data_IF_348147394270
#
_entry.id   IF_348147394270
#
_cell.length_a   1.000
_cell.length_b   1.000
_cell.length_c   1.000
_cell.angle_alpha   90.00
_cell.angle_beta   90.00
_cell.angle_gamma   90.00
#
_symmetry.space_group_name_H-M   'P 1'
#
loop_
_entity.id
_entity.type
_entity.pdbx_description
1 polymer ?
#
# COMPACT_ATOMS: atom_id res chain seq x y z
N UNK A 1 42.29 4.73 0.49
CA UNK A 1 41.05 5.73 -0.54
C UNK A 1 40.83 4.90 -1.72
N UNK A 2 41.68 4.09 -2.30
CA UNK A 2 40.92 3.29 -3.43
C UNK A 2 40.54 2.61 -2.64
N UNK A 3 40.46 1.70 -1.93
CA UNK A 3 40.14 0.20 -1.42
C UNK A 3 38.43 0.60 -0.49
N UNK A 4 38.27 1.38 -0.09
CA UNK A 4 37.52 1.87 0.69
C UNK A 4 36.09 2.04 -0.59
N UNK A 5 36.79 2.96 -1.25
CA UNK A 5 35.79 3.06 -2.60
C UNK A 5 34.60 1.87 -2.84
N UNK A 6 36.10 1.12 -3.30
CA UNK A 6 35.83 -0.28 -3.79
C UNK A 6 34.56 -0.75 -3.16
N UNK A 7 34.90 -0.76 -1.88
CA UNK A 7 34.01 -1.52 -0.78
C UNK A 7 32.19 -0.54 -1.11
N UNK A 8 32.56 0.63 -0.91
CA UNK A 8 31.05 1.84 -0.65
C UNK A 8 30.25 0.86 -1.59
N UNK A 9 31.39 1.07 -3.40
CA UNK A 9 30.67 1.15 -4.35
C UNK A 9 30.02 -0.45 -4.51
N UNK A 10 30.50 -1.58 -3.91
CA UNK A 10 30.02 -2.73 -3.96
C UNK A 10 28.63 -3.28 -3.03
N UNK A 11 29.33 -2.58 -2.12
CA UNK A 11 27.95 -2.52 -1.00
C UNK A 11 26.82 -1.62 -1.35
N UNK A 12 27.06 -0.89 -1.93
CA UNK A 12 25.49 0.22 -2.94
C UNK A 12 25.16 -1.06 -4.31
N UNK A 13 25.77 -1.65 -4.93
CA UNK A 13 25.76 -2.73 -6.05
C UNK A 13 25.02 -4.00 -5.58
N UNK A 14 25.15 -4.22 -4.52
CA UNK A 14 24.86 -5.71 -3.48
C UNK A 14 23.08 -5.06 -2.74
N UNK A 15 23.02 -3.68 -2.57
CA UNK A 15 22.26 -3.17 -1.87
C UNK A 15 20.98 -3.07 -2.76
N UNK A 16 21.42 -2.90 -4.26
CA UNK A 16 20.60 -2.38 -5.73
C UNK A 16 19.75 -3.44 -5.93
N UNK A 17 20.98 -4.58 -5.83
CA UNK A 17 20.39 -5.63 -6.74
C UNK A 17 19.45 -5.95 -5.53
N UNK A 18 19.24 -6.41 -4.19
CA UNK A 18 18.68 -6.83 -3.35
C UNK A 18 17.21 -6.11 -3.54
N UNK A 19 17.38 -4.53 -3.47
CA UNK A 19 16.10 -4.02 -3.74
C UNK A 19 14.93 -4.23 -4.96
N UNK A 20 16.07 -4.44 -6.20
CA UNK A 20 15.08 -4.34 -7.44
C UNK A 20 14.89 -5.82 -7.15
N UNK A 21 15.47 -7.02 -7.22
CA UNK A 21 14.32 -8.74 -6.45
C UNK A 21 13.44 -8.41 -5.59
N UNK A 22 13.78 -7.68 -4.61
CA UNK A 22 12.50 -7.25 -3.38
C UNK A 22 11.14 -6.85 -3.99
N UNK A 23 11.57 -5.70 -5.18
CA UNK A 23 10.42 -4.69 -5.51
C UNK A 23 9.95 -5.47 -6.57
N UNK A 24 10.35 -6.42 -7.50
CA UNK A 24 9.70 -7.08 -8.24
C UNK A 24 8.49 -8.80 -7.79
N UNK A 25 8.96 -9.14 -6.24
CA UNK A 25 8.71 -10.45 -5.61
C UNK A 25 7.18 -9.22 -4.93
N UNK A 26 7.40 -8.04 -4.59
CA UNK A 26 6.51 -7.38 -3.93
C UNK A 26 5.52 -7.01 -5.11
N UNK A 27 5.54 -6.62 -6.10
CA UNK A 27 4.80 -6.24 -7.41
C UNK A 27 4.01 -7.16 -7.80
N UNK A 28 4.98 -8.50 -8.16
CA UNK A 28 3.97 -9.61 -8.22
C UNK A 28 2.85 -10.42 -7.40
N UNK A 29 3.25 -9.95 -5.79
CA UNK A 29 2.23 -10.33 -4.53
C UNK A 29 0.93 -9.05 -4.57
N UNK A 30 1.57 -8.04 -5.03
CA UNK A 30 0.23 -7.02 -5.22
C UNK A 30 -0.41 -7.16 -6.30
N UNK A 31 -0.24 -7.53 -7.24
CA UNK A 31 -0.68 -8.23 -8.48
C UNK A 31 -1.34 -9.34 -8.29
N UNK A 32 -1.12 -10.68 -7.96
CA UNK A 32 -1.70 -11.56 -7.46
C UNK A 32 -2.42 -11.48 -6.83
N UNK A 33 -2.83 -10.24 -5.85
CA UNK A 33 -4.08 -9.95 -4.80
C UNK A 33 -5.33 -9.12 -5.61
N UNK A 34 -4.74 -8.48 -6.56
CA UNK A 34 -6.29 -8.21 -7.63
C UNK A 34 -6.47 -9.36 -8.35
N UNK A 35 -5.59 -9.90 -9.00
CA UNK A 35 -6.01 -11.18 -10.00
C UNK A 35 -6.51 -12.41 -9.01
N UNK A 36 -6.53 -12.41 -7.87
CA UNK A 36 -7.62 -13.08 -6.94
C UNK A 36 -9.03 -12.76 -7.56
N UNK A 37 -9.36 -13.91 -8.40
CA UNK A 37 -10.97 -13.47 -9.08
C UNK A 37 -11.82 -13.42 -8.11
N UNK A 38 -11.75 -12.40 -7.47
CA UNK A 38 -13.06 -11.82 -6.79
C UNK A 38 -13.69 -10.96 -7.44
N UNK A 39 -14.74 -11.26 -8.15
CA UNK A 39 -15.95 -10.83 -8.82
C UNK A 39 -16.01 -9.32 -8.04
N UNK A 40 -15.54 -9.11 -6.89
CA UNK A 40 -15.92 -8.00 -5.83
C UNK A 40 -14.79 -7.16 -5.52
N UNK A 41 -13.72 -7.13 -6.31
CA UNK A 41 -12.35 -5.99 -6.13
C UNK A 41 -12.25 -5.88 -7.48
N UNK A 42 -11.76 -4.84 -8.19
CA UNK A 42 -11.22 -4.10 -9.17
C UNK A 42 -10.40 -2.93 -9.22
N UNK A 43 -8.77 -2.87 -9.53
CA UNK A 43 -7.86 -2.03 -9.27
C UNK A 43 -6.97 -1.75 -10.09
N UNK A 44 -6.25 -0.80 -10.54
CA UNK A 44 -4.85 -0.07 -11.05
C UNK A 44 -4.12 0.01 -10.22
N UNK A 45 -2.49 -0.95 -10.68
CA UNK A 45 -1.66 -1.08 -9.79
C UNK A 45 -0.76 -0.27 -10.50
N UNK A 46 0.17 0.58 -9.96
CA UNK A 46 1.48 1.41 -10.24
C UNK A 46 2.85 -0.04 -9.79
N UNK A 47 3.71 0.66 -10.81
CA UNK A 47 5.14 0.05 -10.54
C UNK A 47 5.22 0.15 -9.07
N UNK A 48 6.19 -0.40 -8.19
CA UNK A 48 6.65 -0.41 -7.39
C UNK A 48 7.60 0.95 -7.32
N UNK A 49 7.73 2.02 -6.65
CA UNK A 49 9.04 2.56 -6.37
C UNK A 49 9.14 2.82 -5.03
N UNK A 50 10.37 3.87 -4.39
CA UNK A 50 10.38 4.29 -3.25
C UNK A 50 12.08 3.84 -2.95
N UNK A 51 12.87 3.13 -4.05
CA UNK A 51 14.44 3.46 -3.80
C UNK A 51 15.32 4.23 -2.99
N UNK A 52 15.67 4.10 -1.90
CA UNK A 52 16.47 2.84 -1.80
C UNK A 52 15.80 1.74 -0.52
N UNK A 53 14.97 2.81 0.21
CA UNK A 53 14.63 2.41 1.91
C UNK A 53 12.74 2.00 2.22
N UNK A 54 12.43 2.51 0.54
CA UNK A 54 10.95 1.75 0.56
C UNK A 54 10.41 1.02 -0.63
N UNK A 55 9.09 0.48 -0.54
CA UNK A 55 8.46 -0.22 -1.11
C UNK A 55 7.07 0.60 -1.05
N UNK A 56 7.06 1.63 -2.29
CA UNK A 56 5.36 2.32 -2.48
C UNK A 56 4.93 1.78 -3.98
N UNK A 57 3.96 1.51 -3.76
CA UNK A 57 2.72 1.29 -4.51
C UNK A 57 1.51 2.25 -4.63
N UNK A 58 1.09 2.81 -5.82
CA UNK A 58 0.29 3.14 -5.69
C UNK A 58 -0.93 2.56 -6.73
N UNK A 59 -2.15 2.32 -6.08
CA UNK A 59 -3.19 1.70 -6.13
C UNK A 59 -4.34 2.69 -6.81
N UNK A 60 -4.88 2.66 -7.53
CA UNK A 60 -6.18 3.72 -8.04
C UNK A 60 -7.03 3.07 -8.33
N UNK A 61 -7.98 4.20 -8.51
CA UNK A 61 -9.29 3.50 -8.89
C UNK A 61 -10.16 2.03 -8.47
N UNK A 62 -9.70 1.99 -7.09
CA UNK A 62 -9.99 0.80 -6.18
C UNK A 62 -11.83 0.96 -6.05
N UNK A 63 -12.30 -0.04 -6.31
CA UNK A 63 -13.39 -0.82 -5.88
C UNK A 63 -13.94 -1.72 -5.41
N UNK A 64 -14.89 -1.72 -3.85
CA UNK A 64 -14.85 -3.26 -3.17
C UNK A 64 -16.47 -3.32 -3.65
N UNK A 65 -16.85 -4.09 -4.00
CA UNK A 65 -18.34 -4.45 -4.27
C UNK A 65 -18.51 -5.24 -2.69
N UNK A 66 -19.49 -4.66 -2.01
CA UNK A 66 -20.29 -5.41 -1.27
C UNK A 66 -21.62 -5.91 -1.99
N UNK A 67 -22.37 -6.88 -0.93
CA UNK A 67 -23.30 -7.93 -1.26
C UNK A 67 -24.50 -7.22 -1.16
N UNK A 68 -24.73 -6.22 -0.53
CA UNK A 68 -26.20 -5.43 0.29
C UNK A 68 -26.14 -4.26 -0.26
N UNK A 69 -24.59 -3.47 -0.71
CA UNK A 69 -24.87 -1.91 -0.30
C UNK A 69 -24.25 -1.40 -1.39
N UNK A 70 -24.08 0.12 -2.01
CA UNK A 70 -23.28 0.36 -3.23
C UNK A 70 -21.78 0.05 -2.87
N UNK A 71 -20.89 0.17 -3.76
CA UNK A 71 -19.68 -0.43 -3.78
C UNK A 71 -18.46 1.05 -3.12
N UNK A 72 -17.42 0.32 -2.16
CA UNK A 72 -16.56 1.29 -2.02
C UNK A 72 -15.99 1.34 -2.77
N UNK A 73 -15.88 3.08 -2.86
CA UNK A 73 -14.98 3.63 -4.15
C UNK A 73 -13.53 4.59 -3.37
N UNK A 74 -12.22 4.17 -3.58
CA UNK A 74 -11.10 4.93 -3.61
C UNK A 74 -10.18 5.21 -4.80
N UNK A 75 -10.76 6.96 -4.90
CA UNK A 75 -10.13 6.83 -6.10
C UNK A 75 -8.20 7.24 -6.12
N UNK A 76 -7.69 7.07 -5.04
CA UNK A 76 -6.47 6.42 -4.92
C UNK A 76 -5.76 5.83 -3.65
N UNK A 77 -5.16 5.33 -3.93
CA UNK A 77 -4.34 4.95 -1.93
C UNK A 77 -3.07 3.85 -2.51
N UNK A 78 -1.96 4.72 -1.66
CA UNK A 78 -0.40 4.79 -1.87
C UNK A 78 -0.49 3.44 -0.25
N UNK A 79 0.30 2.81 -0.73
CA UNK A 79 0.59 1.60 0.12
C UNK A 79 1.80 1.86 0.53
N UNK A 80 2.70 2.13 1.54
CA UNK A 80 3.89 2.54 1.44
C UNK A 80 4.56 1.69 2.88
N UNK A 81 5.95 0.81 2.51
CA UNK A 81 6.69 0.12 3.31
C UNK A 81 7.87 0.28 3.26
N UNK A 82 9.05 -0.07 4.35
CA UNK A 82 10.22 0.38 4.65
C UNK A 82 10.64 -1.22 3.77
N UNK A 83 11.88 -1.29 3.33
CA UNK A 83 12.01 -2.09 2.67
C UNK A 83 12.87 -3.26 3.15
N UNK A 84 13.25 -2.93 4.53
CA UNK A 84 13.78 -3.75 5.76
C UNK A 84 13.24 -3.99 6.68
N UNK A 85 11.95 -3.63 6.89
CA UNK A 85 10.90 -3.96 7.92
C UNK A 85 9.65 -4.18 7.45
N UNK A 86 9.59 -5.18 7.02
CA UNK A 86 8.37 -6.04 6.77
C UNK A 86 6.88 -5.90 7.59
N UNK A 87 6.94 -5.47 8.81
CA UNK A 87 5.93 -5.79 9.70
C UNK A 87 4.79 -4.40 9.93
N UNK A 88 5.82 -3.12 8.88
CA UNK A 88 5.01 -2.21 9.23
C UNK A 88 4.46 -1.49 7.89
N UNK A 89 3.35 -1.37 7.55
CA UNK A 89 2.40 -0.50 6.59
C UNK A 89 2.04 0.54 6.84
N UNK A 90 2.15 1.64 5.76
CA UNK A 90 1.13 2.68 5.91
C UNK A 90 0.69 3.21 4.52
N UNK A 91 -1.12 3.49 4.91
CA UNK A 91 -2.04 3.80 4.11
C UNK A 91 -2.07 4.72 3.58
N UNK A 92 -2.35 5.57 3.05
CA UNK A 92 -2.61 6.66 2.77
C UNK A 92 -3.71 7.33 1.52
N UNK A 93 -4.84 7.17 1.59
CA UNK A 93 -5.92 6.96 0.99
C UNK A 93 -6.12 8.70 0.24
N UNK A 94 -7.56 8.89 -0.90
CA UNK A 94 -7.57 10.08 -1.30
C UNK A 94 -9.10 9.85 -1.46
N UNK A 95 -9.74 10.34 -1.38
CA UNK A 95 -11.35 10.46 -1.68
C UNK A 95 -11.98 9.00 -1.48
N UNK A 96 -12.43 8.16 -0.12
CA UNK A 96 -13.08 7.17 -0.05
C UNK A 96 -14.27 7.55 0.34
N UNK A 97 -15.35 6.98 -0.52
CA UNK A 97 -17.03 6.76 -0.58
C UNK A 97 -17.59 5.54 -0.21
N UNK A 98 -18.41 5.51 0.22
CA UNK A 98 -19.72 4.62 0.19
C UNK A 98 -19.03 3.67 1.19
N UNK A 99 -18.68 4.28 2.70
CA UNK A 99 -18.01 3.14 3.76
C UNK A 99 -19.71 3.36 4.85
N UNK A 100 -19.76 2.46 5.07
CA UNK A 100 -21.06 2.03 6.16
C UNK A 100 -22.56 1.75 5.59
N UNK A 101 -22.42 1.60 3.89
CA UNK A 101 -23.84 1.95 3.53
C UNK A 101 -24.21 3.16 3.17
N UNK A 102 -23.27 3.87 2.48
CA UNK A 102 -23.36 5.29 2.05
C UNK A 102 -23.71 6.31 2.99
N UNK A 103 -22.93 6.34 4.18
CA UNK A 103 -23.32 6.88 5.15
C UNK A 103 -22.13 7.79 5.36
N UNK A 104 -21.13 7.42 4.94
CA UNK A 104 -20.06 8.41 5.48
C UNK A 104 -18.85 8.39 3.96
N UNK A 105 -18.21 9.14 3.62
CA UNK A 105 -17.05 9.64 2.79
C UNK A 105 -16.10 10.87 3.41
N UNK A 106 -14.83 10.15 3.01
CA UNK A 106 -13.61 10.82 3.72
C UNK A 106 -12.55 11.89 2.59
N UNK A 107 -12.39 12.70 2.54
CA UNK A 107 -11.47 13.63 1.45
C UNK A 107 -9.92 12.69 1.51
N UNK A 108 -9.57 12.44 2.72
CA UNK A 108 -7.99 11.88 3.61
C UNK A 108 -8.14 10.86 4.63
N UNK A 109 -8.02 9.86 4.04
CA UNK A 109 -7.86 8.70 5.27
C UNK A 109 -6.46 8.21 5.02
N UNK A 110 -5.82 8.23 6.44
CA UNK A 110 -4.29 7.73 6.51
C UNK A 110 -4.80 6.80 7.80
N UNK A 111 -3.54 5.25 7.54
CA UNK A 111 -3.94 4.77 8.23
C UNK A 111 -2.52 3.80 8.33
N UNK A 112 -2.13 3.03 9.46
CA UNK A 112 -0.74 2.29 9.99
C UNK A 112 -1.77 1.23 10.57
N UNK A 113 -0.31 0.04 9.63
CA UNK A 113 -0.73 -1.63 10.59
C UNK A 113 0.71 -2.24 10.77
N UNK A 114 0.45 -2.09 12.02
CA UNK A 114 1.77 -2.83 12.50
C UNK A 114 1.48 -4.15 13.00
N UNK A 115 1.82 -5.15 12.45
CA UNK A 115 2.06 -6.39 12.99
C UNK A 115 3.22 -7.32 12.80
N UNK A 116 3.69 -8.26 13.87
CA UNK A 116 4.59 -9.02 14.19
C UNK A 116 4.35 -10.91 12.86
N UNK A 117 3.12 -10.38 12.45
CA UNK A 117 2.80 -11.75 12.55
C UNK A 117 2.40 -13.44 13.55
N UNK A 118 2.47 -12.61 14.67
CA UNK A 118 2.26 -13.76 15.94
C UNK A 118 0.75 -12.54 16.69
N UNK A 119 0.70 -11.76 16.66
CA UNK A 119 -0.49 -10.84 17.36
C UNK A 119 -1.51 -9.81 16.40
N UNK A 120 -2.45 -9.83 16.54
CA UNK A 120 -3.18 -9.08 15.49
C UNK A 120 -2.46 -7.92 15.44
N UNK A 121 -2.83 -7.23 13.96
CA UNK A 121 -1.78 -6.12 13.89
C UNK A 121 -2.59 -4.91 14.59
N UNK A 122 -1.74 -4.24 15.50
CA UNK A 122 -2.45 -2.68 15.57
C UNK A 122 -3.01 -1.57 14.39
N UNK A 123 -4.05 -1.37 14.20
CA UNK A 123 -4.59 -0.58 13.22
C UNK A 123 -4.50 1.20 13.57
N UNK A 124 -4.08 1.75 13.51
CA UNK A 124 -4.40 3.17 13.56
C UNK A 124 -5.14 4.18 12.46
N UNK A 125 -5.81 4.37 12.56
CA UNK A 125 -6.91 5.37 11.52
C UNK A 125 -6.73 6.81 11.97
N UNK A 126 -6.95 7.86 10.79
CA UNK A 126 -7.03 8.72 10.74
C UNK A 126 -7.62 9.74 9.69
N UNK A 127 -8.91 10.11 9.50
CA UNK A 127 -9.75 10.98 8.76
C UNK A 127 -9.65 11.96 8.71
N UNK A 128 -9.87 13.08 7.43
CA UNK A 128 -9.94 14.32 7.68
C UNK A 128 -11.53 14.68 6.49
N UNK A 129 -12.22 15.97 6.67
CA UNK A 129 -13.05 15.82 6.46
C UNK A 129 -14.32 14.98 6.05
N UNK A 130 -14.61 14.54 7.00
CA UNK A 130 -15.61 13.55 6.98
C UNK A 130 -17.41 14.36 6.71
N UNK A 131 -17.94 13.67 5.67
CA UNK A 131 -18.98 14.15 5.75
C UNK A 131 -20.07 12.67 5.72
N UNK A 132 -21.28 12.70 6.14
CA UNK A 132 -22.29 12.45 6.70
C UNK A 132 -23.65 12.52 5.57
N UNK A 133 -23.57 11.86 4.99
CA UNK A 133 -24.63 11.99 4.34
C UNK A 133 -25.80 11.37 4.72
N UNK A 134 -26.52 12.15 4.73
CA UNK A 134 -28.34 11.75 5.66
C UNK A 134 -29.96 11.28 4.96
#
# INVERSE_FOLDING_TARGET
MRFIIFITTLLAFVWSCYWFIMSNKYSDKVSLWADIDSTDVSANFSRVRGFPNRFDTTITDLEIKQTSSEPIKIDRLDVMRLSYDSSHYIFAAKSIENIFDNNFSFSKGLASAVGNGEVAPTISFQGEDVLINK
#
